data_IF_551652293781
#
_entry.id   IF_551652293781
#
_cell.length_a   1.000
_cell.length_b   1.000
_cell.length_c   1.000
_cell.angle_alpha   90.00
_cell.angle_beta   90.00
_cell.angle_gamma   90.00
#
_symmetry.space_group_name_H-M   'P 1'
#
loop_
_entity.id
_entity.type
_entity.pdbx_description
1 polymer ?
#
# COMPACT_ATOMS: atom_id res chain seq x y z
N UNK A 1 33.52 13.42 15.64
CA UNK A 1 32.12 12.90 14.22
C UNK A 1 31.49 13.92 14.02
N UNK A 2 31.81 13.91 12.81
CA UNK A 2 31.12 14.85 11.39
C UNK A 2 29.64 14.12 11.62
N UNK A 3 29.09 15.10 11.85
CA UNK A 3 27.53 14.96 11.87
C UNK A 3 26.88 14.73 10.07
N UNK A 4 26.14 13.95 10.18
CA UNK A 4 25.54 13.30 8.45
C UNK A 4 24.25 13.67 8.45
N UNK A 5 23.54 14.73 8.25
CA UNK A 5 21.93 14.38 7.72
C UNK A 5 21.89 14.59 6.24
N UNK A 6 20.25 14.33 5.93
CA UNK A 6 19.67 13.94 4.73
C UNK A 6 18.54 15.32 4.72
N UNK A 7 18.04 15.68 3.33
CA UNK A 7 17.49 16.47 2.94
C UNK A 7 16.08 16.35 2.89
N UNK A 8 15.17 16.49 3.31
CA UNK A 8 13.56 16.13 3.89
C UNK A 8 12.68 16.97 2.33
N UNK A 9 13.16 18.37 1.98
CA UNK A 9 12.34 18.99 1.69
C UNK A 9 12.69 18.85 0.14
N UNK A 10 11.48 18.85 -1.05
CA UNK A 10 11.98 18.86 -2.16
C UNK A 10 13.11 19.88 -2.50
N UNK A 11 13.40 21.12 -2.28
CA UNK A 11 14.65 21.31 -2.63
C UNK A 11 14.28 22.79 -1.88
N UNK A 12 16.31 23.27 -1.69
CA UNK A 12 16.23 23.89 -0.82
C UNK A 12 17.30 24.93 -1.00
N UNK A 13 17.41 26.15 -1.01
CA UNK A 13 18.16 26.80 -1.50
C UNK A 13 19.57 27.01 -0.10
N UNK A 14 20.83 26.90 -0.39
CA UNK A 14 21.77 27.18 0.35
C UNK A 14 22.18 28.46 0.61
N UNK A 15 22.21 29.29 1.73
CA UNK A 15 22.26 30.74 1.86
C UNK A 15 23.75 31.50 2.34
N UNK A 16 24.65 31.96 1.81
CA UNK A 16 25.68 32.90 2.20
C UNK A 16 26.02 32.92 3.87
N UNK A 17 24.73 33.80 4.88
CA UNK A 17 24.34 33.53 6.27
C UNK A 17 22.80 33.80 6.46
N UNK A 18 22.79 33.82 7.57
CA UNK A 18 21.35 33.58 8.08
C UNK A 18 20.79 34.95 8.29
N UNK A 19 19.85 35.80 7.47
CA UNK A 19 19.17 37.16 7.13
C UNK A 19 18.65 36.84 5.89
N UNK A 20 17.07 37.81 6.18
CA UNK A 20 16.14 38.09 5.15
C UNK A 20 17.10 38.31 3.88
N UNK A 21 18.09 39.36 3.57
CA UNK A 21 18.40 39.03 1.80
C UNK A 21 19.92 38.04 2.60
N UNK A 22 19.78 37.76 1.80
CA UNK A 22 21.11 36.51 1.63
C UNK A 22 21.43 36.25 0.07
N UNK A 23 22.61 35.77 -0.52
CA UNK A 23 23.04 35.25 -2.10
C UNK A 23 22.85 33.40 -1.54
N UNK A 24 22.32 33.06 -2.42
CA UNK A 24 22.38 31.71 -2.72
C UNK A 24 23.86 31.31 -3.13
N UNK A 25 24.12 29.94 -2.71
CA UNK A 25 25.39 29.42 -2.45
C UNK A 25 25.47 28.27 -2.98
N UNK A 26 24.35 27.88 -3.09
CA UNK A 26 24.43 26.27 -3.85
C UNK A 26 22.65 25.71 -3.62
N UNK A 27 22.66 24.76 -3.91
CA UNK A 27 20.90 24.20 -3.85
C UNK A 27 21.20 22.74 -3.66
N UNK A 28 20.11 22.22 -3.00
CA UNK A 28 20.17 20.47 -2.20
C UNK A 28 19.21 20.25 -2.53
N UNK A 29 18.54 19.18 -2.83
CA UNK A 29 17.68 18.17 -2.88
C UNK A 29 16.88 17.23 -2.24
N UNK A 30 15.65 16.62 -2.18
CA UNK A 30 14.79 15.86 -1.62
C UNK A 30 16.08 14.18 -1.76
N UNK A 31 16.48 13.80 -0.38
CA UNK A 31 17.04 12.60 -0.63
C UNK A 31 18.78 13.02 -0.39
N UNK A 32 19.39 14.50 -1.06
CA UNK A 32 20.34 14.56 -0.83
C UNK A 32 21.37 14.40 1.00
N UNK A 33 22.76 14.10 0.87
CA UNK A 33 23.31 14.09 1.81
C UNK A 33 24.43 15.14 1.76
N UNK A 34 23.96 15.53 3.41
CA UNK A 34 24.83 16.53 3.51
C UNK A 34 25.66 16.72 4.96
N UNK A 35 26.64 17.51 5.11
CA UNK A 35 27.38 17.08 6.86
C UNK A 35 27.23 18.24 7.25
N UNK A 36 26.88 18.22 8.10
CA UNK A 36 26.31 19.47 9.68
C UNK A 36 27.63 19.89 10.23
N UNK A 37 27.71 21.25 9.93
CA UNK A 37 29.11 22.09 10.24
C UNK A 37 28.83 22.77 11.14
N UNK A 38 27.93 23.50 11.53
CA UNK A 38 27.60 24.47 12.46
C UNK A 38 26.01 24.37 12.79
N UNK A 39 25.46 24.92 13.98
CA UNK A 39 23.96 24.71 14.37
C UNK A 39 23.43 26.22 14.48
N UNK A 40 23.02 27.23 14.18
CA UNK A 40 22.28 28.60 15.12
C UNK A 40 20.61 28.59 14.73
N UNK A 41 20.36 28.52 16.13
CA UNK A 41 18.77 28.97 16.16
C UNK A 41 17.90 27.51 15.23
N UNK A 42 17.32 28.06 14.48
CA UNK A 42 16.81 27.57 13.41
C UNK A 42 17.35 27.34 11.78
N UNK A 43 18.75 27.23 12.27
CA UNK A 43 19.31 27.23 10.72
C UNK A 43 20.57 26.42 11.51
N UNK A 44 21.01 25.61 10.22
CA UNK A 44 22.37 24.89 10.21
C UNK A 44 23.12 25.17 8.96
N UNK A 45 24.33 25.19 9.30
CA UNK A 45 25.64 25.42 8.08
C UNK A 45 26.20 23.91 7.62
N UNK A 46 25.58 23.51 6.51
CA UNK A 46 25.59 21.99 5.95
C UNK A 46 26.99 22.53 4.82
N UNK A 47 27.69 21.72 4.52
CA UNK A 47 28.73 21.00 3.44
C UNK A 47 28.14 19.84 2.26
N UNK A 48 28.03 19.92 1.12
CA UNK A 48 27.07 19.36 0.15
C UNK A 48 28.58 17.91 -0.06
N UNK A 49 28.22 17.01 -0.42
CA UNK A 49 28.72 15.92 -1.29
C UNK A 49 29.93 16.63 -2.32
N UNK A 50 29.19 17.74 -3.05
CA UNK A 50 29.88 18.67 -4.10
C UNK A 50 30.33 19.58 -3.14
N UNK A 51 30.69 19.68 -2.48
CA UNK A 51 31.83 20.64 -1.82
C UNK A 51 30.95 22.03 -1.61
N UNK A 52 30.02 22.33 -2.01
CA UNK A 52 29.23 23.40 -1.67
C UNK A 52 28.87 23.48 0.00
N UNK A 53 28.94 24.62 0.52
CA UNK A 53 28.62 24.95 1.88
C UNK A 53 27.41 26.50 1.68
N UNK A 54 26.54 26.28 3.02
CA UNK A 54 25.81 27.32 3.19
C UNK A 54 24.83 26.77 3.95
N UNK A 55 24.05 27.90 4.54
CA UNK A 55 22.44 27.87 5.77
C UNK A 55 21.62 28.05 5.35
N UNK A 56 20.87 26.37 5.82
CA UNK A 56 19.65 26.64 5.47
C UNK A 56 18.78 25.55 7.25
N UNK A 57 17.73 25.81 6.55
CA UNK A 57 16.45 25.56 8.00
C UNK A 57 16.76 24.23 8.34
N UNK A 58 16.88 23.80 9.33
CA UNK A 58 17.01 22.28 10.28
C UNK A 58 16.17 21.56 9.82
N UNK A 59 14.76 22.46 9.90
CA UNK A 59 13.40 21.42 9.77
C UNK A 59 13.69 20.76 8.19
N UNK A 60 14.26 21.20 7.47
CA UNK A 60 14.36 20.75 6.18
C UNK A 60 15.68 19.18 6.47
N UNK A 61 15.75 19.00 7.45
CA UNK A 61 16.66 17.78 7.43
C UNK A 61 16.67 16.75 8.45
N UNK A 62 16.87 15.28 8.30
CA UNK A 62 16.58 14.64 9.21
C UNK A 62 17.75 13.59 9.24
N UNK A 63 18.19 13.01 10.48
CA UNK A 63 19.17 12.60 10.86
C UNK A 63 19.32 10.75 10.67
N UNK A 64 21.16 10.91 9.83
CA UNK A 64 21.24 9.63 9.38
C UNK A 64 20.19 8.13 9.92
N UNK A 65 20.06 8.25 11.60
CA UNK A 65 19.01 7.56 11.43
C UNK A 65 17.68 6.91 10.54
N UNK A 66 17.22 8.08 10.46
CA UNK A 66 15.81 7.95 9.40
C UNK A 66 16.10 7.96 7.81
N UNK A 67 17.49 8.17 7.74
CA UNK A 67 17.81 7.53 6.32
C UNK A 67 18.24 5.95 6.68
N UNK A 68 18.89 5.46 7.24
CA UNK A 68 19.21 4.03 7.55
C UNK A 68 18.15 3.29 7.83
N UNK A 69 17.20 3.36 8.57
CA UNK A 69 15.38 2.95 8.64
C UNK A 69 14.91 3.05 7.35
N UNK A 70 15.22 3.88 6.13
CA UNK A 70 14.73 3.92 5.01
C UNK A 70 15.41 2.62 3.95
N UNK A 71 16.85 2.72 3.97
CA UNK A 71 17.57 1.63 3.42
C UNK A 71 17.21 0.21 4.23
N UNK A 72 17.20 -0.13 5.33
CA UNK A 72 16.93 -0.86 6.27
C UNK A 72 15.36 -1.83 5.40
N UNK A 73 14.62 -0.99 5.30
CA UNK A 73 13.10 -0.92 4.96
C UNK A 73 13.36 -1.36 3.54
N UNK A 74 13.73 -0.78 2.68
CA UNK A 74 13.96 -1.38 1.61
C UNK A 74 14.26 -2.51 1.36
N UNK A 75 15.34 -2.97 1.86
CA UNK A 75 16.35 -3.93 2.31
C UNK A 75 15.49 -5.42 2.36
N UNK A 76 14.70 -4.99 3.51
CA UNK A 76 13.44 -6.20 3.77
C UNK A 76 12.41 -5.99 2.79
N UNK A 77 11.92 -5.40 1.96
CA UNK A 77 10.75 -5.35 1.41
C UNK A 77 11.05 -5.78 -0.19
N UNK A 78 12.49 -6.07 -0.51
CA UNK A 78 12.76 -6.29 -1.90
C UNK A 78 11.91 -7.14 -2.63
N UNK A 79 11.87 -8.41 -1.84
CA UNK A 79 11.33 -9.40 -2.40
C UNK A 79 9.76 -9.50 -2.02
N UNK A 80 9.47 -8.81 -1.48
CA UNK A 80 7.82 -8.41 -0.95
C UNK A 80 7.00 -8.31 -2.24
N UNK A 81 5.75 -9.20 -2.38
CA UNK A 81 4.99 -9.10 -4.03
C UNK A 81 4.08 -7.82 -3.73
N UNK A 82 4.03 -7.82 -4.98
CA UNK A 82 3.19 -6.27 -5.22
C UNK A 82 1.97 -6.97 -5.01
N UNK A 83 1.15 -6.28 -4.44
CA UNK A 83 -0.27 -6.31 -3.96
C UNK A 83 -1.36 -5.46 -5.46
N UNK A 84 -0.84 -4.72 -5.62
CA UNK A 84 -1.52 -3.86 -6.61
C UNK A 84 -0.71 -2.60 -7.01
N UNK A 85 -1.18 -2.20 -8.07
CA UNK A 85 -0.30 -1.09 -8.32
C UNK A 85 -1.04 0.27 -8.51
N UNK A 86 -0.81 1.40 -8.08
CA UNK A 86 -1.19 2.50 -8.16
C UNK A 86 -0.77 3.70 -8.57
N UNK A 87 -1.49 4.93 -8.58
CA UNK A 87 -1.01 6.55 -8.70
C UNK A 87 -1.14 7.20 -7.68
N UNK A 88 0.20 7.91 -7.38
CA UNK A 88 -0.30 8.87 -6.69
C UNK A 88 -1.21 10.47 -6.70
N UNK A 89 -2.26 10.93 -6.08
CA UNK A 89 -3.07 11.53 -6.59
C UNK A 89 -2.57 13.17 -6.20
N UNK A 90 -1.71 12.99 -5.10
CA UNK A 90 -0.83 14.28 -5.18
C UNK A 90 0.26 14.48 -4.82
N UNK A 91 1.07 15.07 -4.15
CA UNK A 91 2.50 14.88 -3.70
C UNK A 91 2.07 14.44 -2.34
N UNK A 92 3.21 13.44 -2.00
CA UNK A 92 3.00 12.81 -0.57
C UNK A 92 4.28 12.79 -0.01
N UNK A 93 4.51 12.10 1.17
CA UNK A 93 5.94 11.98 1.62
C UNK A 93 5.86 10.54 1.95
N UNK A 94 7.28 9.42 1.75
CA UNK A 94 7.29 8.38 2.53
C UNK A 94 7.52 8.10 4.40
N UNK A 95 6.80 7.39 4.72
CA UNK A 95 6.56 7.77 6.58
C UNK A 95 7.79 6.28 6.52
N UNK A 96 8.63 6.33 7.26
CA UNK A 96 9.35 5.19 8.25
C UNK A 96 8.41 4.60 8.75
N UNK A 97 7.07 4.59 9.55
CA UNK A 97 5.62 4.08 10.23
C UNK A 97 4.58 4.46 9.76
N UNK A 98 3.36 3.37 9.59
CA UNK A 98 2.35 4.26 9.45
C UNK A 98 1.63 5.01 10.92
N UNK A 99 1.48 6.74 10.43
CA UNK A 99 1.23 7.52 11.04
C UNK A 99 1.30 8.69 10.59
N UNK A 100 1.00 9.74 10.71
CA UNK A 100 1.22 11.27 10.69
C UNK A 100 2.72 12.00 11.21
N UNK A 101 2.51 11.40 12.49
CA UNK A 101 4.09 12.07 13.31
C UNK A 101 5.07 11.33 13.03
N UNK A 102 5.11 10.17 12.41
CA UNK A 102 6.45 9.60 12.09
C UNK A 102 7.17 10.06 10.82
N UNK A 103 8.27 9.56 11.51
CA UNK A 103 9.96 10.47 10.63
C UNK A 103 9.08 9.79 9.03
N UNK A 104 9.99 11.19 8.07
CA UNK A 104 9.45 10.90 6.76
C UNK A 104 10.98 11.62 5.96
N UNK A 105 11.58 11.11 4.85
CA UNK A 105 12.51 11.50 3.94
C UNK A 105 12.01 11.94 2.57
N UNK A 106 11.50 10.79 2.21
CA UNK A 106 11.57 11.11 0.64
C UNK A 106 10.18 11.43 0.33
N UNK A 107 9.74 12.14 -0.50
CA UNK A 107 8.66 12.75 -1.10
C UNK A 107 8.18 11.84 -2.54
N UNK A 108 7.56 11.86 -2.76
CA UNK A 108 6.71 11.25 -3.77
C UNK A 108 6.25 12.40 -4.89
N UNK A 109 6.60 12.89 -5.66
CA UNK A 109 5.41 14.12 -7.02
C UNK A 109 4.42 13.31 -7.26
N UNK A 110 2.97 14.22 -7.47
CA UNK A 110 1.67 13.62 -8.02
C UNK A 110 1.80 12.96 -9.37
N UNK A 111 1.54 11.48 -9.83
CA UNK A 111 0.90 10.82 -10.94
C UNK A 111 2.61 9.91 -10.70
N UNK A 112 3.03 9.77 -9.60
CA UNK A 112 4.23 8.49 -9.50
C UNK A 112 3.04 7.39 -9.35
N UNK A 113 4.09 6.41 -10.55
CA UNK A 113 3.23 4.65 -10.32
C UNK A 113 3.92 4.74 -9.10
N UNK A 114 3.41 3.75 -8.34
CA UNK A 114 3.85 3.10 -7.17
C UNK A 114 3.50 1.20 -6.84
N UNK A 115 3.77 1.01 -6.16
CA UNK A 115 4.07 -0.60 -6.47
C UNK A 115 3.73 -0.79 -4.61
N UNK A 116 2.55 -1.44 -4.51
CA UNK A 116 1.17 -1.03 -3.18
C UNK A 116 2.05 -2.84 -2.71
N UNK A 117 2.66 -2.77 -1.50
CA UNK A 117 3.38 -4.63 -0.95
C UNK A 117 2.08 -4.82 0.18
N UNK A 118 2.18 -3.48 1.31
CA UNK A 118 1.47 -4.15 2.58
C UNK A 118 0.47 -2.78 2.82
N UNK A 119 -0.70 -3.12 3.71
CA UNK A 119 -1.37 -2.67 4.58
C UNK A 119 -0.85 -2.31 6.15
N UNK A 120 -1.53 -1.36 6.64
CA UNK A 120 -1.46 -0.86 8.21
C UNK A 120 -2.34 -0.08 8.56
N UNK A 121 -2.61 -0.12 9.94
CA UNK A 121 -3.39 1.03 10.10
C UNK A 121 -3.31 1.56 11.55
N UNK A 122 -3.49 2.49 11.46
CA UNK A 122 -2.65 3.66 12.23
C UNK A 122 -3.77 4.83 12.79
N UNK A 123 -3.65 5.17 14.42
CA UNK A 123 -4.75 5.94 15.06
C UNK A 123 -4.48 7.54 14.17
N UNK A 124 -5.56 8.39 13.71
CA UNK A 124 -5.39 9.68 13.47
C UNK A 124 -4.96 10.49 14.38
N UNK A 125 -3.89 10.84 14.24
CA UNK A 125 -3.46 12.40 15.08
C UNK A 125 -4.82 13.42 15.19
N UNK A 126 -5.25 13.48 16.24
CA UNK A 126 -6.02 14.65 16.02
C UNK A 126 -5.22 15.46 17.26
N UNK A 127 -5.31 16.95 16.48
CA UNK A 127 -4.60 18.28 17.39
C UNK A 127 -5.39 18.27 18.77
N UNK A 128 -4.64 18.26 19.77
CA UNK A 128 -5.16 18.49 20.98
C UNK A 128 -6.40 19.26 21.11
N UNK A 129 -7.65 18.38 21.31
CA UNK A 129 -8.99 19.26 21.59
C UNK A 129 -8.44 20.43 22.84
N UNK A 130 -8.60 21.70 22.34
CA UNK A 130 -8.50 22.60 23.59
C UNK A 130 -9.29 22.10 24.53
N UNK A 131 -8.87 22.47 25.80
CA UNK A 131 -9.68 21.62 26.77
C UNK A 131 -11.21 22.10 27.24
N UNK A 132 -12.32 21.48 26.82
CA UNK A 132 -13.59 21.94 26.95
C UNK A 132 -13.60 22.35 28.02
N UNK A 133 -13.92 23.27 28.80
CA UNK A 133 -14.54 24.00 29.84
C UNK A 133 -15.21 22.85 30.53
N UNK A 134 -15.56 22.56 31.56
CA UNK A 134 -16.86 21.57 32.20
C UNK A 134 -17.82 22.45 31.89
N UNK A 135 -19.24 21.98 31.23
CA UNK A 135 -20.04 22.75 31.03
C UNK A 135 -20.79 22.49 32.91
N UNK A 136 -20.96 23.54 33.33
CA UNK A 136 -21.31 22.98 35.04
C UNK A 136 -22.57 22.70 35.42
N UNK A 137 -22.86 21.19 34.86
CA UNK A 137 -24.55 20.51 34.80
C UNK A 137 -23.91 19.21 34.61
N UNK A 138 -22.65 18.62 33.92
CA UNK A 138 -22.88 17.18 34.05
C UNK A 138 -21.99 16.81 34.86
N UNK A 139 -22.82 15.44 35.11
CA UNK A 139 -22.84 14.71 36.65
C UNK A 139 -21.77 13.47 36.08
N UNK A 140 -21.37 13.68 34.69
CA UNK A 140 -21.04 12.18 34.31
C UNK A 140 -19.54 13.02 33.26
N UNK A 141 -18.39 12.27 33.68
CA UNK A 141 -17.33 12.41 32.18
C UNK A 141 -17.58 11.67 30.97
N UNK A 142 -18.19 12.44 29.99
CA UNK A 142 -18.15 10.84 28.59
C UNK A 142 -17.10 10.60 28.75
N UNK A 143 -17.02 8.93 28.09
CA UNK A 143 -16.02 8.53 27.94
C UNK A 143 -15.32 9.43 26.65
N UNK A 144 -13.81 9.10 27.11
CA UNK A 144 -13.47 9.51 25.52
C UNK A 144 -13.55 9.50 23.92
N UNK A 145 -13.88 10.02 23.37
CA UNK A 145 -13.87 9.70 21.78
C UNK A 145 -13.25 8.20 21.04
N UNK A 146 -14.14 7.12 20.73
CA UNK A 146 -13.32 5.85 19.96
C UNK A 146 -11.78 6.66 19.11
N UNK A 147 -10.56 6.20 18.85
CA UNK A 147 -9.86 6.86 18.09
C UNK A 147 -10.28 6.55 16.99
N UNK A 148 -10.14 7.43 15.66
CA UNK A 148 -10.34 7.67 14.64
C UNK A 148 -9.06 6.66 13.42
N UNK A 149 -9.25 5.84 13.83
CA UNK A 149 -8.38 4.95 12.24
C UNK A 149 -8.28 5.66 11.03
N UNK A 150 -6.68 5.86 10.72
CA UNK A 150 -6.24 5.47 9.35
C UNK A 150 -5.32 4.33 8.25
N UNK A 151 -6.13 4.29 7.16
CA UNK A 151 -5.23 3.31 6.09
C UNK A 151 -4.43 3.50 5.69
N UNK A 152 -2.84 2.89 5.82
CA UNK A 152 -1.45 3.10 5.35
C UNK A 152 -1.48 2.36 4.64
N UNK A 153 -1.11 2.33 3.17
CA UNK A 153 -0.11 1.31 2.06
C UNK A 153 1.27 1.51 2.07
N UNK A 154 2.15 0.81 2.51
CA UNK A 154 3.35 0.57 2.14
C UNK A 154 3.78 0.11 0.66
N UNK A 155 4.75 1.34 0.31
CA UNK A 155 4.45 1.40 -1.39
C UNK A 155 6.20 1.37 -1.82
N UNK A 156 6.37 0.85 -2.97
CA UNK A 156 7.64 0.89 -3.53
C UNK A 156 7.11 2.06 -4.35
N UNK A 157 8.59 2.77 -5.02
CA UNK A 157 8.37 3.88 -5.72
C UNK A 157 9.16 3.54 -7.05
N UNK A 158 9.19 3.84 -8.46
CA UNK A 158 10.16 3.58 -9.53
C UNK A 158 11.83 3.43 -8.87
N UNK A 159 12.16 4.35 -7.77
CA UNK A 159 13.79 4.49 -7.53
C UNK A 159 13.87 3.35 -6.50
N UNK A 160 13.01 2.37 -6.75
CA UNK A 160 13.19 0.86 -5.20
C UNK A 160 12.78 2.05 -4.35
N UNK A 161 12.41 2.83 -3.91
CA UNK A 161 12.33 3.56 -2.13
C UNK A 161 11.08 2.68 -1.70
N UNK A 162 11.10 2.59 -0.11
CA UNK A 162 10.19 2.12 -0.06
C UNK A 162 9.33 2.86 1.49
N UNK A 163 8.09 3.39 1.47
CA UNK A 163 7.88 4.06 2.98
C UNK A 163 5.93 3.50 2.56
N UNK A 164 5.23 4.40 3.83
CA UNK A 164 4.37 4.45 4.06
C UNK A 164 3.60 5.11 3.98
N UNK A 165 2.53 5.50 2.99
CA UNK A 165 1.32 6.32 2.79
C UNK A 165 0.20 6.05 3.04
N UNK A 166 -0.43 7.30 3.54
CA UNK A 166 -2.06 7.43 4.13
C UNK A 166 -2.20 6.66 2.49
N UNK A 167 -3.38 5.74 2.62
CA UNK A 167 -4.08 4.88 1.52
C UNK A 167 -4.77 5.97 0.39
N UNK A 168 -5.72 6.75 1.01
CA UNK A 168 -6.20 7.96 0.02
C UNK A 168 -5.46 8.67 -0.84
N UNK A 169 -4.11 8.69 -0.39
CA UNK A 169 -3.34 9.49 -1.67
C UNK A 169 -2.76 8.35 -2.73
N UNK A 170 -3.23 7.74 -2.78
CA UNK A 170 -2.96 6.36 -3.80
C UNK A 170 -4.33 5.98 -4.73
N UNK A 171 -4.16 6.42 -5.50
CA UNK A 171 -5.27 5.56 -6.72
C UNK A 171 -5.04 4.33 -7.20
N UNK A 172 -5.54 3.41 -7.48
CA UNK A 172 -4.97 1.92 -7.64
C UNK A 172 -5.61 2.08 -9.08
N UNK A 173 -4.58 1.25 -9.59
CA UNK A 173 -4.38 0.86 -11.29
C UNK A 173 -5.21 -0.24 -11.66
N UNK A 174 -6.79 -0.45 -11.58
CA UNK A 174 -7.75 -1.49 -12.08
C UNK A 174 -8.17 -1.30 -13.05
N UNK A 175 -8.20 -1.88 -14.36
CA UNK A 175 -9.35 -1.44 -15.05
C UNK A 175 -10.98 -1.18 -15.04
N UNK A 176 -10.97 -0.65 -15.24
CA UNK A 176 -12.38 0.07 -15.38
C UNK A 176 -13.82 -0.72 -15.67
N UNK A 177 -13.51 -1.71 -16.82
CA UNK A 177 -14.13 -3.12 -17.10
C UNK A 177 -14.57 -3.88 -15.69
N UNK A 178 -13.51 -3.84 -15.04
CA UNK A 178 -13.48 -4.84 -13.88
C UNK A 178 -13.57 -3.97 -12.34
N UNK A 179 -12.85 -2.87 -12.23
CA UNK A 179 -13.34 -1.84 -11.05
C UNK A 179 -15.13 -1.54 -10.95
N UNK A 180 -15.69 -1.65 -11.72
CA UNK A 180 -17.49 -1.54 -11.71
C UNK A 180 -17.93 -2.42 -10.76
N UNK A 181 -17.15 -3.99 -10.94
CA UNK A 181 -17.79 -4.98 -10.09
C UNK A 181 -17.13 -5.06 -8.63
N UNK A 182 -16.56 -3.82 -8.23
CA UNK A 182 -16.20 -3.62 -7.03
C UNK A 182 -17.63 -3.65 -5.50
N UNK A 183 -18.93 -3.26 -6.32
CA UNK A 183 -19.97 -2.80 -5.94
C UNK A 183 -19.98 -1.74 -4.44
N UNK A 184 -19.34 -0.89 -4.75
CA UNK A 184 -18.86 0.31 -3.44
C UNK A 184 -17.93 -0.09 -2.49
N UNK A 185 -17.50 -1.86 -2.58
CA UNK A 185 -16.62 -2.21 -1.86
C UNK A 185 -15.24 -1.41 -2.19
N UNK A 186 -14.22 -1.57 -1.44
CA UNK A 186 -12.63 -1.03 -2.07
C UNK A 186 -11.85 -1.92 -2.06
N UNK A 187 -11.26 -2.39 -3.52
CA UNK A 187 -10.18 -3.00 -3.71
C UNK A 187 -8.89 -2.72 -3.04
N UNK A 188 -8.58 -3.99 -2.58
CA UNK A 188 -7.09 -3.91 -1.63
C UNK A 188 -6.28 -4.87 -2.50
N UNK A 189 -6.40 -5.35 -3.28
CA UNK A 189 -5.26 -5.85 -3.96
C UNK A 189 -6.10 -6.47 -5.64
N UNK A 190 -4.53 -6.54 -6.50
CA UNK A 190 -5.48 -6.83 -8.21
C UNK A 190 -4.50 -7.19 -8.82
N UNK A 191 -4.67 -8.79 -9.26
CA UNK A 191 -3.65 -9.38 -10.25
C UNK A 191 -4.33 -9.85 -11.05
N UNK A 192 -3.11 -10.10 -11.90
CA UNK A 192 -3.85 -11.14 -13.94
C UNK A 192 -3.37 -12.35 -13.12
N UNK A 193 -4.39 -13.31 -13.43
CA UNK A 193 -3.74 -14.33 -13.39
C UNK A 193 -3.39 -15.26 -14.49
N UNK A 194 -4.25 -14.95 -15.56
CA UNK A 194 -3.34 -15.46 -17.08
C UNK A 194 -4.41 -14.80 -17.86
N UNK A 195 -4.04 -15.21 -19.33
CA UNK A 195 -5.00 -14.75 -20.64
C UNK A 195 -5.39 -15.61 -21.42
N UNK A 196 -6.49 -15.13 -22.08
CA UNK A 196 -6.97 -16.35 -22.79
C UNK A 196 -7.18 -15.57 -23.96
N UNK A 197 -7.45 -16.19 -25.13
CA UNK A 197 -7.89 -15.68 -26.66
C UNK A 197 -9.05 -15.86 -26.69
N UNK A 198 -9.52 -14.29 -27.36
CA UNK A 198 -10.55 -14.55 -27.51
C UNK A 198 -10.73 -14.18 -29.00
N UNK A 199 -11.13 -15.16 -30.16
CA UNK A 199 -11.25 -14.89 -31.36
C UNK A 199 -12.06 -14.01 -32.08
N UNK A 200 -12.35 -12.79 -32.74
CA UNK A 200 -12.70 -12.07 -33.39
C UNK A 200 -12.89 -12.67 -34.44
N UNK A 201 -14.40 -12.31 -35.16
CA UNK A 201 -14.91 -12.26 -36.24
C UNK A 201 -14.37 -12.26 -37.40
N UNK A 202 -12.98 -11.05 -37.39
CA UNK A 202 -12.39 -10.11 -37.93
C UNK A 202 -10.83 -10.76 -38.10
N UNK A 203 -10.34 -11.45 -37.53
CA UNK A 203 -9.05 -12.36 -37.78
C UNK A 203 -8.14 -12.17 -37.25
N UNK A 204 -8.76 -10.54 -35.85
CA UNK A 204 -7.58 -10.54 -34.77
C UNK A 204 -7.76 -11.05 -33.23
N UNK A 205 -6.69 -12.16 -33.58
CA UNK A 205 -7.24 -12.82 -31.93
C UNK A 205 -6.46 -11.43 -30.43
N UNK A 206 -7.24 -11.54 -30.04
CA UNK A 206 -7.28 -10.43 -28.88
C UNK A 206 -6.74 -11.14 -27.32
N UNK A 207 -5.75 -10.89 -26.96
CA UNK A 207 -5.49 -11.60 -25.48
C UNK A 207 -5.91 -10.95 -24.51
N UNK A 208 -7.37 -11.06 -23.74
CA UNK A 208 -7.93 -10.94 -22.67
C UNK A 208 -7.52 -11.47 -20.90
N UNK A 209 -6.83 -10.82 -20.52
CA UNK A 209 -6.18 -11.02 -18.76
C UNK A 209 -8.02 -11.52 -18.10
N UNK A 210 -7.47 -12.62 -17.74
CA UNK A 210 -8.30 -12.98 -16.51
C UNK A 210 -7.91 -12.96 -14.99
N UNK A 211 -8.65 -12.06 -13.80
CA UNK A 211 -8.07 -11.53 -12.64
C UNK A 211 -8.79 -12.06 -11.54
N UNK A 212 -7.94 -11.49 -10.61
CA UNK A 212 -7.95 -11.89 -8.73
C UNK A 212 -8.33 -10.29 -8.33
N UNK A 213 -9.44 -10.19 -7.79
CA UNK A 213 -9.85 -8.93 -7.14
C UNK A 213 -9.88 -9.32 -5.67
N UNK A 214 -9.15 -8.57 -4.18
CA UNK A 214 -9.81 -8.49 -3.08
C UNK A 214 -9.97 -7.74 -2.93
N UNK A 215 -11.10 -7.47 -1.86
CA UNK A 215 -12.29 -6.24 -1.68
C UNK A 215 -12.04 -6.58 -0.02
N UNK A 216 -12.81 -5.17 0.59
CA UNK A 216 -12.87 -4.80 1.72
C UNK A 216 -14.11 -4.10 1.86
N UNK A 217 -14.73 -3.80 2.90
CA UNK A 217 -15.76 -2.93 3.36
C UNK A 217 -15.25 -1.02 3.03
N UNK A 218 -15.53 -0.27 2.68
CA UNK A 218 -15.00 1.13 2.59
C UNK A 218 -15.10 2.09 4.02
N UNK A 219 -14.37 1.18 4.81
CA UNK A 219 -14.10 1.83 6.00
C UNK A 219 -12.58 1.54 6.40
N UNK A 220 -11.88 2.59 7.26
CA UNK A 220 -10.78 2.40 8.02
C UNK A 220 -10.40 1.45 8.94
N UNK A 221 -9.39 1.15 9.47
CA UNK A 221 -9.41 0.65 10.84
C UNK A 221 -9.95 -0.76 10.74
N UNK A 222 -10.14 -1.28 9.96
CA UNK A 222 -10.28 -2.95 9.64
C UNK A 222 -9.07 -4.06 10.24
N UNK A 223 -9.20 -4.80 10.98
CA UNK A 223 -8.76 -6.02 11.37
C UNK A 223 -8.33 -6.66 10.80
N UNK A 224 -8.79 -7.13 9.47
CA UNK A 224 -7.64 -7.72 8.57
C UNK A 224 -7.93 -6.64 7.30
N UNK A 225 -7.44 -6.88 5.77
CA UNK A 225 -6.79 -6.46 4.87
C UNK A 225 -8.01 -6.69 4.34
N UNK A 226 -8.47 -7.67 3.90
CA UNK A 226 -9.83 -8.16 3.16
C UNK A 226 -10.77 -9.41 3.79
N UNK A 227 -11.99 -9.06 3.23
CA UNK A 227 -12.54 -9.97 3.88
C UNK A 227 -13.92 -10.61 2.36
N UNK A 228 -13.43 -10.55 1.07
CA UNK A 228 -13.88 -11.05 -0.52
C UNK A 228 -13.06 -11.10 -1.16
N UNK A 229 -12.72 -12.67 -2.13
CA UNK A 229 -12.00 -12.15 -3.18
C UNK A 229 -13.10 -12.65 -4.13
N UNK A 230 -12.83 -12.39 -5.09
CA UNK A 230 -13.54 -12.32 -6.64
C UNK A 230 -12.30 -12.59 -7.59
N UNK A 231 -12.91 -13.52 -8.56
CA UNK A 231 -12.25 -14.34 -9.61
C UNK A 231 -13.18 -13.34 -10.78
N UNK A 232 -12.83 -13.15 -12.15
CA UNK A 232 -13.13 -12.89 -13.14
C UNK A 232 -12.53 -13.48 -14.32
N UNK A 233 -13.24 -14.04 -15.32
CA UNK A 233 -12.98 -14.87 -16.20
C UNK A 233 -13.95 -14.29 -17.52
N UNK A 234 -13.03 -14.27 -18.75
CA UNK A 234 -13.49 -13.90 -19.87
C UNK A 234 -14.31 -15.00 -20.68
N UNK A 235 -15.63 -14.93 -20.80
CA UNK A 235 -16.62 -15.54 -21.99
C UNK A 235 -16.56 -15.19 -23.31
N UNK A 236 -15.78 -15.82 -23.71
CA UNK A 236 -15.52 -15.73 -25.32
C UNK A 236 -16.48 -15.77 -25.93
N UNK A 237 -17.81 -16.64 -25.63
CA UNK A 237 -18.90 -16.90 -26.32
C UNK A 237 -19.84 -15.18 -26.23
N UNK A 238 -19.79 -14.47 -25.36
CA UNK A 238 -20.35 -13.66 -24.90
C UNK A 238 -19.95 -11.99 -25.01
N UNK A 239 -18.34 -12.29 -24.76
CA UNK A 239 -16.95 -11.45 -25.20
C UNK A 239 -17.14 -10.06 -24.07
N UNK A 240 -17.53 -10.88 -22.83
CA UNK A 240 -17.44 -10.10 -21.58
C UNK A 240 -17.03 -10.62 -19.82
N UNK A 241 -16.89 -10.17 -19.14
CA UNK A 241 -15.96 -10.63 -17.82
C UNK A 241 -17.68 -11.62 -17.10
N UNK A 242 -17.36 -12.17 -16.57
CA UNK A 242 -18.48 -13.02 -15.61
C UNK A 242 -17.38 -13.54 -14.37
N UNK A 243 -18.10 -13.35 -13.36
CA UNK A 243 -17.49 -13.67 -11.94
C UNK A 243 -17.66 -15.45 -12.16
N UNK A 244 -16.72 -16.20 -12.18
CA UNK A 244 -15.94 -17.20 -12.08
C UNK A 244 -15.95 -18.05 -10.42
N UNK A 245 -15.94 -16.78 -9.69
CA UNK A 245 -15.63 -17.68 -8.34
C UNK A 245 -16.02 -16.32 -7.10
N UNK A 246 -16.55 -16.40 -6.18
CA UNK A 246 -16.54 -15.55 -4.98
C UNK A 246 -16.54 -16.07 -3.68
N UNK A 247 -15.82 -15.75 -2.82
CA UNK A 247 -15.70 -15.99 -1.20
C UNK A 247 -15.68 -14.47 -0.64
N UNK A 248 -17.11 -14.52 0.69
CA UNK A 248 -16.89 -13.60 1.50
C UNK A 248 -16.99 -14.25 2.80
N UNK A 249 -16.88 -12.81 3.54
CA UNK A 249 -16.78 -13.53 5.43
C UNK A 249 -15.16 -13.93 5.47
N UNK A 250 -14.26 -13.66 5.05
CA UNK A 250 -12.41 -14.19 5.42
C UNK A 250 -12.35 -13.36 6.09
N UNK A 251 -11.47 -13.34 6.86
CA UNK A 251 -10.45 -12.33 7.62
C UNK A 251 -9.02 -12.34 7.16
N UNK A 252 -9.02 -12.14 6.06
CA UNK A 252 -8.00 -12.07 4.83
C UNK A 252 -6.57 -10.82 5.63
N UNK A 253 -5.44 -11.74 5.11
CA UNK A 253 -4.09 -10.54 5.71
C UNK A 253 -3.34 -10.75 4.31
N UNK A 254 -2.90 -10.06 3.80
CA UNK A 254 -1.61 -10.03 2.91
C UNK A 254 -0.32 -10.42 3.35
N UNK A 255 0.59 -10.76 2.10
CA UNK A 255 0.22 -10.97 0.81
C UNK A 255 -0.05 -12.04 0.62
N UNK A 256 -1.11 -11.82 -0.86
CA UNK A 256 -1.85 -13.01 -1.74
C UNK A 256 -0.23 -12.90 -2.33
N UNK A 257 -0.36 -14.39 -3.20
CA UNK A 257 1.26 -14.62 -3.96
C UNK A 257 -0.10 -15.27 -5.22
N UNK A 258 0.13 -15.35 -6.49
CA UNK A 258 0.04 -15.71 -7.38
C UNK A 258 1.14 -16.22 -8.34
N UNK A 259 0.53 -17.30 -8.92
CA UNK A 259 1.53 -18.12 -9.96
C UNK A 259 1.15 -18.97 -10.95
N UNK A 260 1.90 -19.98 -11.33
CA UNK A 260 1.55 -20.97 -11.94
C UNK A 260 1.85 -22.33 -11.61
N UNK A 261 1.26 -23.52 -11.74
CA UNK A 261 1.43 -24.56 -10.78
C UNK A 261 1.49 -25.65 -12.30
N UNK A 262 2.13 -26.73 -12.45
CA UNK A 262 1.81 -28.01 -13.02
C UNK A 262 0.73 -29.12 -12.32
N UNK A 263 -0.66 -29.21 -13.03
CA UNK A 263 -1.66 -30.21 -12.40
C UNK A 263 -1.23 -31.76 -13.00
N UNK A 264 -0.57 -32.35 -13.20
CA UNK A 264 -0.58 -33.47 -14.06
C UNK A 264 -1.33 -33.39 -15.29
N UNK A 265 -2.60 -34.46 -15.32
CA UNK A 265 -3.30 -34.21 -16.64
C UNK A 265 -4.13 -32.80 -16.86
N UNK A 266 -3.71 -31.98 -16.14
CA UNK A 266 -4.56 -30.42 -16.52
C UNK A 266 -3.43 -29.97 -16.75
N UNK A 267 -2.44 -29.91 -17.19
CA UNK A 267 -1.30 -28.99 -17.45
C UNK A 267 -0.82 -27.74 -16.18
N UNK A 268 -0.35 -26.88 -17.17
CA UNK A 268 0.03 -25.71 -16.08
C UNK A 268 -1.33 -24.76 -15.79
N UNK A 269 -1.59 -24.35 -14.96
CA UNK A 269 -2.78 -23.77 -14.39
C UNK A 269 -2.45 -22.44 -13.33
N UNK A 270 -3.08 -21.52 -13.46
CA UNK A 270 -2.92 -20.47 -12.45
C UNK A 270 -3.10 -20.69 -10.96
N UNK A 271 -2.51 -20.63 -10.22
CA UNK A 271 -2.90 -20.58 -9.13
C UNK A 271 -2.61 -19.24 -8.12
N UNK A 272 -3.41 -19.10 -7.13
CA UNK A 272 -3.24 -18.06 -5.89
C UNK A 272 -3.51 -18.83 -4.51
N UNK A 273 -2.59 -17.99 -3.67
CA UNK A 273 -2.55 -18.18 -2.08
C UNK A 273 -3.32 -17.36 -1.31
N UNK A 274 -3.98 -17.67 -0.70
CA UNK A 274 -4.76 -16.35 0.33
C UNK A 274 -3.93 -16.73 1.81
N UNK A 275 -3.97 -15.73 2.65
CA UNK A 275 -3.66 -15.98 3.81
C UNK A 275 -5.02 -15.56 4.31
N UNK A 276 -5.24 -16.70 5.44
CA UNK A 276 -6.85 -16.19 6.40
C UNK A 276 -6.58 -16.50 7.65
N UNK A 277 -6.53 -15.29 8.63
CA UNK A 277 -6.97 -15.63 10.15
C UNK A 277 -8.31 -16.43 10.26
N UNK A 278 -7.92 -17.47 11.13
CA UNK A 278 -9.07 -18.02 11.22
C UNK A 278 -9.40 -18.09 12.85
N UNK A 279 -10.40 -18.60 13.30
CA UNK A 279 -11.27 -18.06 14.79
C UNK A 279 -10.48 -18.12 16.17
N UNK A 280 -9.53 -19.15 15.59
CA UNK A 280 -8.36 -19.35 16.72
C UNK A 280 -7.08 -18.39 16.54
N UNK A 281 -7.24 -17.82 15.76
CA UNK A 281 -6.24 -16.17 15.72
C UNK A 281 -5.16 -16.97 14.44
N UNK A 282 -4.68 -18.02 14.36
CA UNK A 282 -4.06 -18.32 13.81
C UNK A 282 -4.03 -18.29 11.57
N UNK A 283 -3.12 -17.32 11.51
CA UNK A 283 -3.07 -17.09 9.75
C UNK A 283 -2.60 -18.75 9.48
N UNK A 284 -3.89 -19.35 8.23
CA UNK A 284 -3.26 -20.11 7.07
C UNK A 284 -3.42 -19.61 5.46
N UNK A 285 -2.71 -20.87 5.29
CA UNK A 285 -2.70 -20.39 3.58
C UNK A 285 -4.01 -21.17 3.24
N UNK A 286 -4.81 -20.94 1.82
CA UNK A 286 -5.72 -21.42 1.35
C UNK A 286 -5.38 -21.19 -0.27
N UNK A 287 -4.58 -22.06 -0.82
CA UNK A 287 -4.35 -22.55 -2.13
C UNK A 287 -5.87 -22.62 -3.53
N UNK A 288 -5.85 -22.11 -4.12
CA UNK A 288 -6.89 -22.42 -5.20
C UNK A 288 -6.14 -22.58 -6.47
N UNK A 289 -6.74 -23.13 -7.50
CA UNK A 289 -6.39 -23.19 -9.19
C UNK A 289 -7.39 -22.30 -10.36
N UNK A 290 -7.15 -21.80 -10.60
CA UNK A 290 -8.35 -21.66 -11.94
C UNK A 290 -7.97 -22.43 -13.42
N UNK A 291 -9.13 -23.36 -13.20
CA UNK A 291 -9.00 -23.94 -14.50
C UNK A 291 -10.25 -23.63 -15.81
N UNK A 292 -10.24 -22.35 -16.48
CA UNK A 292 -11.12 -21.70 -16.90
C UNK A 292 -12.56 -22.82 -16.92
N UNK A 293 -13.56 -21.98 -16.77
CA UNK A 293 -13.62 -21.14 -15.77
C UNK A 293 -13.95 -21.22 -14.73
N UNK A 294 -13.31 -22.44 -14.05
CA UNK A 294 -13.67 -22.76 -12.91
C UNK A 294 -12.46 -22.49 -11.64
N UNK A 295 -12.87 -21.96 -10.90
CA UNK A 295 -11.56 -21.91 -9.44
C UNK A 295 -11.79 -23.23 -8.46
N UNK A 296 -10.79 -23.82 -7.89
CA UNK A 296 -10.86 -25.26 -7.16
C UNK A 296 -9.64 -24.42 -6.15
N UNK A 297 -10.39 -25.09 -4.61
CA UNK A 297 -9.13 -25.18 -3.46
C UNK A 297 -8.49 -26.46 -4.11
N UNK A 298 -6.84 -25.93 -3.92
CA UNK A 298 -6.04 -26.75 -3.69
C UNK A 298 -5.86 -27.56 -2.04
N UNK A 299 -6.40 -28.68 -1.82
CA UNK A 299 -6.16 -29.26 -0.63
C UNK A 299 -4.77 -29.24 0.11
N UNK A 300 -4.32 -29.27 0.80
CA UNK A 300 -2.96 -29.63 1.32
C UNK A 300 -2.86 -31.08 1.69
N UNK A 301 -2.16 -31.61 1.83
CA UNK A 301 -1.94 -33.19 2.32
C UNK A 301 -2.70 -33.50 3.67
N UNK A 302 -3.50 -33.91 4.00
CA UNK A 302 -3.82 -34.75 4.96
C UNK A 302 -5.74 -33.19 5.72
N UNK A 303 -5.78 -32.37 4.84
CA UNK A 303 -6.65 -31.30 4.72
C UNK A 303 -7.92 -31.88 4.02
N UNK A 304 -9.21 -31.77 5.20
CA UNK A 304 -10.27 -31.72 4.68
C UNK A 304 -11.27 -30.88 3.77
N UNK A 305 -11.94 -31.37 2.93
CA UNK A 305 -12.90 -30.46 2.29
C UNK A 305 -13.55 -30.10 3.06
N UNK A 306 -13.95 -27.81 2.62
CA UNK A 306 -14.83 -27.46 3.48
C UNK A 306 -16.52 -28.50 3.71
N UNK A 307 -16.79 -28.34 4.71
CA UNK A 307 -18.02 -29.14 4.68
C UNK A 307 -19.27 -28.31 3.72
N UNK A 308 -20.01 -28.59 2.96
CA UNK A 308 -20.90 -27.64 1.87
C UNK A 308 -21.44 -27.46 2.98
N UNK A 309 -21.75 -26.12 2.73
CA UNK A 309 -23.02 -25.52 3.79
C UNK A 309 -24.59 -25.73 3.21
N UNK A 310 -24.62 -26.59 4.51
CA UNK A 310 -26.52 -27.31 4.12
C UNK A 310 -27.10 -26.53 3.29
N UNK A 311 -27.75 -26.77 2.48
CA UNK A 311 -28.98 -26.41 1.50
C UNK A 311 -30.58 -25.96 2.34
N UNK A 312 -30.21 -25.07 2.91
CA UNK A 312 -31.74 -24.78 4.02
C UNK A 312 -33.01 -25.14 2.82
N UNK A 313 -33.44 -26.07 2.77
CA UNK A 313 -34.74 -26.25 2.15
C UNK A 313 -35.42 -25.56 2.57
N UNK A 314 -35.88 -23.98 2.19
CA UNK A 314 -36.92 -23.14 1.85
C UNK A 314 -38.35 -23.91 2.08
N UNK A 315 -38.83 -24.04 3.13
CA UNK A 315 -40.40 -24.87 3.32
C UNK A 315 -41.29 -23.25 3.29
#
# INVERSE_FOLDING_TARGET
>A
MQEIAYVSAPQVFLRDHVSAVYNKTGTVKNGDRVQVLERERRFVRVRTDGGSEGWMEQRYLVPQKVFDQFQQMARQEQRTPVQVNGVTRSETNLHVDPGRDTERLYQVIQGTKVAILKRATAEKSLPAAAPKTPNPGSKEPSPPPAPVMEDWWLVRDPQGQVGWVLARMVDLDVPLDIAQYAEGQRIVAFFVLNQVTDHDKTDNDKKVPQYLMLLTEPKDGLPFDYNQVRVFTWNVKRHRYETAYRERNLNGVLPVTVGQENFDKEGMLPVFVLHVRNDDGAIRERKYKLNTPMVRRVLAPGEEPPKAAGRKKRH
#
